data_IF_706788657569
#
_entry.id   IF_706788657569
#
_cell.length_a   1.000
_cell.length_b   1.000
_cell.length_c   1.000
_cell.angle_alpha   90.00
_cell.angle_beta   90.00
_cell.angle_gamma   90.00
#
_symmetry.space_group_name_H-M   'P 1'
#
loop_
_entity.id
_entity.type
_entity.pdbx_description
1 polymer ?
#
# COMPACT_ATOMS: atom_id res chain seq x y z
N UNK A 1 3.35 -19.62 -2.26
CA UNK A 1 4.78 -18.58 -2.56
C UNK A 1 3.57 -17.61 -2.08
N UNK A 2 2.38 -17.52 -2.20
CA UNK A 2 1.70 -16.15 -2.28
C UNK A 2 0.81 -16.31 -1.13
N UNK A 3 0.62 -17.67 -0.74
CA UNK A 3 0.03 -18.02 0.79
C UNK A 3 -0.35 -16.81 1.90
N UNK A 4 -1.42 -16.22 2.01
CA UNK A 4 -1.45 -15.77 3.64
C UNK A 4 -1.63 -14.07 2.95
N UNK A 5 -0.85 -13.37 1.80
CA UNK A 5 -1.31 -12.31 1.26
C UNK A 5 -2.85 -11.65 0.92
N UNK A 6 -2.98 -10.28 0.72
CA UNK A 6 -4.09 -9.21 0.64
C UNK A 6 -3.44 -8.46 -0.32
N UNK A 7 -3.57 -8.20 -1.76
CA UNK A 7 -3.21 -7.49 -2.10
C UNK A 7 -3.84 -6.47 -3.05
N UNK A 8 -3.25 -5.26 -3.21
CA UNK A 8 -4.33 -3.84 -3.83
C UNK A 8 -3.81 -3.45 -4.93
N UNK A 9 -4.18 -3.00 -5.68
CA UNK A 9 -3.70 -2.65 -7.22
C UNK A 9 -2.63 -1.15 -6.77
N UNK A 10 -2.64 -0.70 -5.90
CA UNK A 10 -1.48 -0.23 -5.80
C UNK A 10 -2.16 1.54 -6.01
N UNK A 11 -1.54 3.25 -5.66
CA UNK A 11 -1.90 4.54 -6.13
C UNK A 11 -1.29 4.42 -7.74
N UNK A 12 -1.76 5.87 -7.71
CA UNK A 12 -1.87 6.37 -9.58
C UNK A 12 -0.91 5.74 -9.99
N UNK A 13 0.63 5.52 -9.65
CA UNK A 13 1.87 4.52 -10.44
C UNK A 13 1.54 3.49 -10.41
N UNK A 14 0.81 2.92 -9.77
CA UNK A 14 0.26 1.25 -9.85
C UNK A 14 0.09 0.93 -11.36
N UNK A 15 0.66 -0.28 -11.59
CA UNK A 15 0.78 -0.51 -13.30
C UNK A 15 -0.86 0.02 -13.87
N UNK A 16 -2.43 -0.57 -13.38
CA UNK A 16 -3.68 -0.60 -13.58
C UNK A 16 -3.83 0.78 -13.41
N UNK A 17 -3.68 1.80 -12.67
CA UNK A 17 -3.69 3.17 -12.94
C UNK A 17 -3.34 3.47 -14.07
N UNK A 18 -1.76 3.32 -14.06
CA UNK A 18 -0.97 4.07 -14.83
C UNK A 18 -1.65 3.13 -16.74
N UNK A 19 -2.40 1.98 -16.95
CA UNK A 19 -3.08 1.62 -17.93
C UNK A 19 -4.14 2.48 -18.19
N UNK A 20 -4.95 2.92 -17.32
CA UNK A 20 -6.25 3.47 -17.56
C UNK A 20 -5.74 4.90 -17.84
N UNK A 21 -4.80 5.54 -17.40
CA UNK A 21 -5.00 6.80 -17.51
C UNK A 21 -4.07 6.97 -18.99
N UNK A 22 -3.87 6.24 -19.32
CA UNK A 22 -3.13 5.98 -20.83
C UNK A 22 -4.19 5.45 -21.79
N UNK A 23 -5.62 5.24 -21.57
CA UNK A 23 -6.62 4.88 -21.91
C UNK A 23 -6.56 3.57 -22.60
N UNK A 24 -5.48 2.65 -21.91
CA UNK A 24 -5.46 1.14 -22.42
C UNK A 24 -6.02 -0.11 -21.41
N UNK A 25 -7.27 -0.31 -21.25
CA UNK A 25 -8.51 -0.47 -20.36
C UNK A 25 -7.98 -2.09 -21.05
N UNK A 26 -7.56 -2.54 -21.93
CA UNK A 26 -7.15 -3.95 -22.35
C UNK A 26 -5.90 -4.46 -21.36
N UNK A 27 -5.20 -3.18 -21.43
CA UNK A 27 -4.20 -3.65 -20.78
C UNK A 27 -4.10 -3.68 -19.40
N UNK A 28 -4.96 -2.90 -18.65
CA UNK A 28 -5.85 -3.07 -17.42
C UNK A 28 -6.28 -4.12 -16.58
N UNK A 29 -7.17 -4.78 -17.37
CA UNK A 29 -8.01 -5.53 -17.43
C UNK A 29 -6.76 -7.10 -17.63
N UNK A 30 -5.95 -7.26 -18.47
CA UNK A 30 -4.99 -8.26 -18.31
C UNK A 30 -4.24 -8.76 -17.09
N UNK A 31 -3.89 -7.06 -16.74
CA UNK A 31 -3.07 -6.78 -15.41
C UNK A 31 -3.70 -7.68 -14.17
N UNK A 32 -4.80 -6.94 -14.12
CA UNK A 32 -6.17 -7.54 -13.05
C UNK A 32 -6.38 -8.97 -13.44
N UNK A 33 -6.37 -9.89 -14.52
CA UNK A 33 -6.54 -11.31 -14.38
C UNK A 33 -5.06 -11.60 -14.23
N UNK A 34 -4.14 -11.26 -14.50
CA UNK A 34 -2.82 -11.89 -13.63
C UNK A 34 -2.59 -11.77 -12.42
N UNK A 35 -2.99 -10.39 -11.72
CA UNK A 35 -2.80 -10.57 -10.32
C UNK A 35 -4.22 -11.77 -9.69
N UNK A 36 -5.41 -11.57 -10.00
CA UNK A 36 -6.28 -12.63 -10.05
C UNK A 36 -5.75 -14.34 -9.94
N UNK A 37 -5.10 -14.49 -10.81
CA UNK A 37 -4.55 -15.73 -10.94
C UNK A 37 -3.51 -15.86 -9.96
N UNK A 38 -2.66 -14.76 -9.17
CA UNK A 38 -1.51 -15.00 -8.07
C UNK A 38 -2.16 -15.23 -7.08
N UNK A 39 -2.95 -14.04 -6.54
CA UNK A 39 -3.66 -13.99 -5.44
C UNK A 39 -4.99 -14.48 -5.06
N UNK A 40 -5.91 -14.71 -6.26
CA UNK A 40 -7.54 -15.18 -6.18
C UNK A 40 -8.26 -13.75 -5.54
N UNK A 41 -9.36 -13.68 -6.37
CA UNK A 41 -10.70 -12.80 -6.06
C UNK A 41 -10.55 -12.20 -4.59
N UNK A 42 -9.91 -13.29 -3.38
CA UNK A 42 -11.13 -13.00 -2.32
C UNK A 42 -9.80 -11.93 -1.61
N UNK A 43 -8.62 -11.77 -2.07
CA UNK A 43 -7.07 -11.10 -1.65
C UNK A 43 -6.75 -10.61 -2.66
N UNK A 44 -6.86 -9.44 -3.55
CA UNK A 44 -7.05 -9.04 -4.28
C UNK A 44 -8.50 -8.02 -4.30
N UNK A 45 -8.06 -6.58 -3.94
CA UNK A 45 -8.78 -5.21 -4.18
C UNK A 45 -8.04 -4.33 -5.26
N UNK A 46 -9.10 -3.44 -5.62
CA UNK A 46 -9.21 -2.57 -6.55
C UNK A 46 -8.98 -1.28 -5.75
N UNK A 47 -7.87 -0.58 -5.54
CA UNK A 47 -7.21 -0.01 -4.09
C UNK A 47 -8.07 1.73 -5.10
N UNK A 48 -8.81 2.34 -4.40
CA UNK A 48 -9.00 4.25 -4.84
C UNK A 48 -8.09 4.92 -3.90
N UNK A 49 -7.40 6.12 -4.50
CA UNK A 49 -6.99 7.05 -3.55
C UNK A 49 -7.40 8.56 -3.95
N UNK A 50 -7.46 9.47 -3.35
CA UNK A 50 -8.25 10.89 -4.01
C UNK A 50 -7.53 12.04 -3.58
N UNK A 51 -6.28 12.49 -3.71
CA UNK A 51 -5.67 13.62 -3.37
C UNK A 51 -5.61 14.83 -4.62
N UNK A 52 -5.40 16.08 -3.80
CA UNK A 52 -4.97 17.32 -4.21
C UNK A 52 -4.70 17.06 -6.05
N UNK A 53 -4.97 17.83 -7.21
CA UNK A 53 -4.54 17.41 -8.50
C UNK A 53 -4.42 16.23 -9.11
N UNK A 54 -4.99 14.99 -8.46
CA UNK A 54 -5.45 13.65 -9.19
C UNK A 54 -6.24 14.10 -10.13
N UNK A 55 -5.82 13.20 -11.59
CA UNK A 55 -6.71 12.86 -12.76
C UNK A 55 -8.10 12.34 -11.81
N UNK A 56 -9.13 13.23 -12.11
CA UNK A 56 -10.45 12.44 -11.60
C UNK A 56 -10.51 11.03 -12.16
N UNK A 57 -10.56 11.34 -13.32
CA UNK A 57 -10.99 10.31 -14.48
C UNK A 57 -10.17 8.96 -14.47
N UNK A 58 -9.10 8.64 -13.73
CA UNK A 58 -8.50 7.22 -13.28
C UNK A 58 -9.12 6.92 -12.28
N UNK A 59 -9.74 8.07 -10.94
CA UNK A 59 -10.10 6.96 -9.97
C UNK A 59 -11.74 6.50 -10.69
N UNK A 60 -12.13 7.01 -11.64
CA UNK A 60 -13.46 7.04 -11.78
C UNK A 60 -13.15 5.42 -12.57
N UNK A 61 -12.29 5.48 -13.86
CA UNK A 61 -12.13 4.33 -14.71
C UNK A 61 -11.84 3.34 -13.73
N UNK A 62 -10.62 3.06 -12.36
CA UNK A 62 -10.61 2.47 -11.64
C UNK A 62 -11.95 1.52 -10.42
N UNK A 63 -12.91 2.40 -10.56
CA UNK A 63 -14.53 2.29 -10.03
C UNK A 63 -15.07 1.48 -11.08
N UNK A 64 -14.74 1.49 -11.97
CA UNK A 64 -15.91 1.16 -13.01
C UNK A 64 -15.26 -0.11 -13.56
N UNK A 65 -13.68 -0.45 -13.62
CA UNK A 65 -13.09 -1.36 -13.62
C UNK A 65 -13.34 -2.90 -12.60
N UNK A 66 -13.37 -2.13 -11.38
CA UNK A 66 -13.62 -3.29 -10.18
C UNK A 66 -14.97 -3.45 -10.49
N UNK A 67 -15.88 -2.74 -10.65
CA UNK A 67 -17.62 -3.37 -10.94
C UNK A 67 -17.76 -4.24 -12.17
N UNK A 68 -16.95 -3.73 -13.06
CA UNK A 68 -16.99 -4.86 -14.72
C UNK A 68 -16.51 -6.12 -14.19
N UNK A 69 -15.43 -6.06 -13.15
CA UNK A 69 -14.65 -7.78 -12.83
C UNK A 69 -15.88 -8.24 -11.57
N UNK A 70 -15.96 -7.76 -11.09
CA UNK A 70 -16.50 -8.10 -9.96
C UNK A 70 -15.70 -8.15 -8.61
N UNK A 71 -15.08 -7.10 -8.78
CA UNK A 71 -13.94 -7.25 -7.26
C UNK A 71 -14.15 -5.68 -6.18
N UNK A 72 -13.69 -6.09 -5.52
CA UNK A 72 -13.60 -4.88 -3.99
C UNK A 72 -12.79 -3.73 -4.27
N UNK A 73 -13.39 -2.81 -3.72
CA UNK A 73 -12.75 -1.65 -3.95
C UNK A 73 -12.07 -1.74 -2.53
N UNK A 74 -11.08 -0.68 -1.82
CA UNK A 74 -10.31 -0.44 -0.99
C UNK A 74 -10.06 0.93 -1.14
N UNK A 75 -10.30 1.89 -0.12
CA UNK A 75 -10.10 3.61 0.11
C UNK A 75 -8.71 3.25 0.56
N UNK A 76 -7.56 3.90 0.32
CA UNK A 76 -6.20 4.17 0.99
C UNK A 76 -6.01 6.10 1.10
N UNK A 77 -5.00 6.42 1.60
CA UNK A 77 -4.78 7.78 1.49
C UNK A 77 -3.28 7.63 1.20
N UNK A 78 -2.49 6.53 1.09
CA UNK A 78 -1.26 6.76 0.82
C UNK A 78 -0.34 7.71 1.71
N UNK A 79 -0.69 7.29 3.18
CA UNK A 79 -0.05 8.08 4.71
C UNK A 79 0.97 8.28 4.54
N UNK A 80 2.15 9.57 4.12
CA UNK A 80 3.77 9.59 4.53
C UNK A 80 3.64 10.81 5.90
N UNK A 81 2.56 11.27 6.16
CA UNK A 81 2.76 12.63 7.48
C UNK A 81 1.83 12.24 8.77
N UNK A 82 2.08 12.79 9.73
CA UNK A 82 0.88 12.28 10.63
C UNK A 82 -0.33 13.78 10.39
N UNK A 83 0.05 14.61 10.82
CA UNK A 83 -1.17 15.55 10.38
C UNK A 83 -0.45 16.60 9.46
N UNK A 84 -1.74 17.26 9.15
CA UNK A 84 -1.75 17.95 7.43
C UNK A 84 -0.84 18.99 7.90
N UNK A 85 -0.21 19.78 8.77
CA UNK A 85 0.76 20.47 9.46
C UNK A 85 1.85 20.21 9.32
N UNK A 86 2.40 18.39 9.25
CA UNK A 86 3.49 18.22 9.14
C UNK A 86 3.95 18.22 7.30
N UNK A 87 3.37 18.83 6.22
CA UNK A 87 3.22 18.50 4.94
C UNK A 87 5.20 19.28 4.79
N UNK A 88 5.62 20.83 5.26
CA UNK A 88 6.28 21.10 4.87
C UNK A 88 7.73 20.69 5.92
N UNK A 89 7.81 20.10 6.55
CA UNK A 89 8.89 18.87 7.44
C UNK A 89 8.95 18.10 6.41
N UNK A 90 7.84 17.28 6.08
CA UNK A 90 7.96 16.35 4.76
C UNK A 90 8.61 16.53 3.72
N UNK A 91 8.36 17.34 2.97
CA UNK A 91 8.96 18.38 1.82
C UNK A 91 10.61 19.02 2.39
N UNK A 92 10.45 19.40 3.55
CA UNK A 92 11.86 19.47 3.84
C UNK A 92 12.78 18.14 3.57
N UNK A 93 12.19 17.07 4.38
CA UNK A 93 12.59 15.97 4.24
C UNK A 93 13.14 15.03 2.85
N UNK A 94 12.08 15.47 1.81
CA UNK A 94 12.50 14.96 0.61
C UNK A 94 13.46 15.26 -0.33
N UNK A 95 13.49 16.86 0.03
CA UNK A 95 14.72 17.64 -0.35
C UNK A 95 15.99 17.11 -0.09
N UNK A 96 16.34 17.23 1.44
CA UNK A 96 17.65 16.01 2.08
C UNK A 96 17.35 14.71 1.32
N UNK A 97 16.82 14.31 1.53
CA UNK A 97 16.73 12.81 0.71
C UNK A 97 17.27 13.17 -1.17
N UNK A 98 16.83 13.65 -1.64
CA UNK A 98 17.04 14.08 -3.20
C UNK A 98 18.49 14.80 -3.65
N UNK A 99 19.04 15.74 -2.60
CA UNK A 99 20.29 16.60 -2.74
C UNK A 99 19.79 17.62 -3.38
N UNK A 100 18.39 18.12 -3.00
CA UNK A 100 18.00 19.20 -3.95
C UNK A 100 17.52 20.62 -2.65
N UNK A 101 17.33 22.03 -3.03
CA UNK A 101 17.31 22.80 -2.46
C UNK A 101 15.54 22.74 -2.10
N UNK A 102 15.29 23.64 -1.39
CA UNK A 102 13.71 23.49 -1.35
C UNK A 102 13.03 24.74 -2.57
N UNK A 103 14.14 25.85 -3.10
CA UNK A 103 13.83 26.88 -4.06
C UNK A 103 14.00 26.02 -5.79
N UNK A 104 14.20 24.92 -5.66
CA UNK A 104 14.74 24.08 -7.03
C UNK A 104 13.04 23.58 -7.41
N UNK A 105 13.12 24.07 -8.83
CA UNK A 105 11.62 24.02 -9.12
C UNK A 105 11.40 22.44 -9.72
N UNK A 106 12.15 21.49 -9.72
CA UNK A 106 12.60 20.59 -10.75
C UNK A 106 12.43 19.10 -8.73
N UNK A 107 12.54 19.96 -8.11
CA UNK A 107 12.55 19.22 -6.59
C UNK A 107 10.97 18.08 -6.36
N UNK A 108 10.91 17.22 -5.87
CA UNK A 108 10.21 16.01 -5.58
C UNK A 108 9.06 16.96 -4.59
N UNK A 109 8.05 16.83 -5.27
CA UNK A 109 6.87 17.50 -4.48
C UNK A 109 5.75 16.15 -4.10
N UNK A 110 4.96 16.18 -3.14
CA UNK A 110 4.21 15.43 -2.85
C UNK A 110 2.51 16.53 -2.51
N UNK A 111 1.46 15.68 -2.94
CA UNK A 111 0.58 16.23 -2.62
C UNK A 111 0.19 16.55 -0.97
N UNK A 112 -0.26 17.75 -0.52
CA UNK A 112 -0.53 17.93 0.51
C UNK A 112 -1.13 17.43 1.22
N UNK A 113 -2.34 16.38 0.86
CA UNK A 113 -3.05 15.59 1.39
C UNK A 113 -2.67 14.33 2.02
N UNK A 114 -2.33 13.87 1.64
CA UNK A 114 -1.18 12.83 1.99
C UNK A 114 -0.59 12.66 3.53
N UNK A 115 -1.82 13.25 4.65
CA UNK A 115 -1.46 12.77 5.77
C UNK A 115 -2.50 11.52 6.29
N UNK A 116 -2.61 11.58 7.78
CA UNK A 116 -3.46 10.73 8.39
C UNK A 116 -4.90 11.20 8.64
N UNK A 117 -5.68 10.83 7.43
CA UNK A 117 -6.93 11.68 7.68
C UNK A 117 -7.93 10.57 8.48
N UNK A 118 -9.09 11.77 9.36
CA UNK A 118 -9.78 11.12 10.11
C UNK A 118 -11.24 10.68 9.33
N UNK A 119 -11.79 9.12 10.09
CA UNK A 119 -12.72 8.68 9.32
C UNK A 119 -14.01 8.95 8.64
N UNK A 120 -14.31 10.39 9.85
CA UNK A 120 -15.34 11.32 9.22
C UNK A 120 -14.68 11.95 7.52
N UNK A 121 -13.28 12.58 7.56
CA UNK A 121 -13.18 12.80 6.67
C UNK A 121 -12.99 12.04 4.90
N UNK A 122 -12.35 10.99 5.84
CA UNK A 122 -12.28 9.43 4.62
C UNK A 122 -13.54 9.29 3.68
N UNK A 123 -14.52 8.96 4.81
CA UNK A 123 -16.24 8.45 4.21
C UNK A 123 -16.85 9.95 3.20
N UNK A 124 -16.30 11.24 3.95
CA UNK A 124 -16.74 12.45 3.20
C UNK A 124 -15.99 12.43 1.76
N UNK A 125 -15.04 11.83 1.58
CA UNK A 125 -14.24 11.60 0.15
C UNK A 125 -14.95 10.50 -0.61
N UNK A 126 -14.65 9.88 -0.30
CA UNK A 126 -15.29 8.36 -1.09
C UNK A 126 -17.03 8.22 -0.46
N UNK A 127 -17.72 9.36 -0.84
CA UNK A 127 -18.80 9.41 -0.29
C UNK A 127 -20.41 8.31 -1.64
N UNK A 128 -19.17 8.38 -2.55
CA UNK A 128 -19.95 7.61 -3.79
C UNK A 128 -19.58 6.59 -3.94
N UNK A 129 -18.93 6.17 -2.92
CA UNK A 129 -18.25 4.49 -3.26
C UNK A 129 -18.10 4.14 -1.61
N UNK A 130 -18.97 4.37 -0.46
CA UNK A 130 -18.86 3.99 0.73
C UNK A 130 -18.39 2.85 1.40
N UNK A 131 -18.66 2.12 0.23
CA UNK A 131 -18.10 0.66 0.21
C UNK A 131 -16.39 -0.01 0.41
N UNK A 132 -15.93 1.45 -0.14
CA UNK A 132 -14.16 1.30 -0.28
C UNK A 132 -13.76 1.66 1.23
N UNK A 133 -14.33 2.68 1.68
CA UNK A 133 -14.21 2.64 3.10
C UNK A 133 -14.39 1.40 4.31
N UNK A 134 -15.49 0.23 3.99
CA UNK A 134 -15.80 -0.54 4.87
C UNK A 134 -14.90 -1.41 4.53
N UNK A 135 -14.57 -1.84 3.50
CA UNK A 135 -13.48 -2.84 3.19
C UNK A 135 -11.87 -2.70 3.99
N UNK A 136 -12.03 -1.47 4.49
CA UNK A 136 -10.39 -1.36 5.45
C UNK A 136 -10.65 -1.84 6.22
N UNK A 137 -11.73 -1.85 7.33
CA UNK A 137 -11.80 -2.61 8.38
C UNK A 137 -12.11 -4.30 8.37
N UNK A 138 -12.69 -4.87 6.97
CA UNK A 138 -12.77 -6.01 6.40
C UNK A 138 -11.07 -6.62 6.59
N UNK A 139 -10.79 -5.71 5.93
CA UNK A 139 -9.46 -6.52 5.58
C UNK A 139 -8.55 -6.52 6.85
N UNK A 140 -8.54 -5.19 7.63
CA UNK A 140 -8.12 -5.63 9.03
C UNK A 140 -8.13 -6.41 10.08
N UNK A 141 -9.89 -6.99 9.72
CA UNK A 141 -9.97 -8.17 10.37
C UNK A 141 -9.24 -8.95 9.84
N UNK A 142 -9.41 -9.49 9.01
CA UNK A 142 -8.10 -10.21 8.34
C UNK A 142 -7.27 -11.13 8.23
N UNK A 143 -6.41 -9.73 8.96
CA UNK A 143 -4.99 -9.32 9.22
C UNK A 143 -4.66 -9.71 10.41
N UNK A 144 -4.73 -11.74 10.74
CA UNK A 144 -4.34 -11.90 12.18
C UNK A 144 -2.48 -12.66 12.00
N UNK A 145 -1.59 -11.22 12.24
CA UNK A 145 -0.29 -12.32 11.91
C UNK A 145 0.02 -12.04 13.78
N UNK A 146 0.69 -13.18 14.27
CA UNK A 146 1.53 -13.24 15.80
C UNK A 146 3.03 -13.43 15.78
N UNK A 147 3.71 -12.32 16.45
CA UNK A 147 5.22 -12.71 16.07
C UNK A 147 5.39 -13.51 17.39
N UNK A 148 5.91 -14.58 17.21
CA UNK A 148 6.82 -15.29 18.53
C UNK A 148 8.25 -14.74 18.97
N UNK A 149 8.05 -13.81 19.86
CA UNK A 149 9.17 -12.43 20.63
C UNK A 149 9.47 -13.28 21.69
N UNK A 150 9.49 -14.57 21.55
CA UNK A 150 9.87 -15.49 23.10
C UNK A 150 11.10 -16.36 22.77
N UNK A 151 10.90 -16.75 21.48
CA UNK A 151 11.73 -18.13 21.28
C UNK A 151 13.18 -17.40 20.99
N UNK A 152 13.88 -18.34 21.92
CA UNK A 152 15.51 -18.06 20.93
C UNK A 152 15.92 -19.03 20.25
N UNK A 153 16.53 -18.26 19.23
CA UNK A 153 16.52 -18.99 18.07
C UNK A 153 18.17 -18.65 17.73
N UNK A 154 18.90 -19.17 19.03
CA UNK A 154 20.06 -18.91 18.68
C UNK A 154 20.92 -20.92 18.29
N UNK A 155 21.45 -20.42 17.23
CA UNK A 155 22.68 -21.38 16.50
C UNK A 155 22.44 -22.36 17.52
N UNK A 156 22.34 -23.92 17.08
CA UNK A 156 23.22 -24.88 17.74
C UNK A 156 24.86 -24.52 17.58
N UNK A 157 25.60 -24.86 18.58
CA UNK A 157 27.18 -25.12 18.48
C UNK A 157 27.19 -26.68 18.92
N UNK A 158 28.12 -27.25 17.93
CA UNK A 158 28.15 -28.47 18.21
C UNK A 158 29.88 -28.78 18.03
N UNK A 159 30.71 -28.74 19.21
CA UNK A 159 32.08 -29.37 19.22
C UNK A 159 32.51 -30.20 18.33
N UNK A 160 33.54 -30.03 17.73
CA UNK A 160 34.72 -30.77 17.00
C UNK A 160 35.24 -32.27 17.79
N UNK A 161 35.42 -31.74 19.07
CA UNK A 161 35.72 -32.95 19.81
C UNK A 161 34.47 -33.82 20.45
N UNK A 162 32.86 -33.49 20.15
CA UNK A 162 31.95 -34.13 20.58
C UNK A 162 31.55 -33.72 22.32
N UNK A 163 32.18 -32.50 22.93
CA UNK A 163 32.05 -32.02 24.06
C UNK A 163 30.75 -31.49 23.82
N UNK A 164 30.35 -31.23 24.84
CA UNK A 164 29.28 -30.25 24.83
C UNK A 164 29.79 -28.49 25.09
N UNK A 165 29.00 -27.62 24.19
CA UNK A 165 29.17 -26.00 23.74
C UNK A 165 29.48 -25.80 25.46
N UNK A 166 29.12 -25.87 26.25
CA UNK A 166 29.32 -25.43 27.95
C UNK A 166 30.90 -26.23 27.78
N UNK A 167 31.46 -27.46 28.11
CA UNK A 167 32.75 -27.85 28.50
C UNK A 167 33.86 -27.75 27.39
N UNK A 168 33.63 -27.33 25.75
CA UNK A 168 34.04 -26.32 25.10
C UNK A 168 34.70 -25.09 25.29
N UNK A 169 33.87 -24.13 26.06
CA UNK A 169 33.60 -22.49 26.00
C UNK A 169 34.95 -22.66 27.54
N UNK A 170 34.94 -23.79 28.43
CA UNK A 170 35.77 -23.68 29.82
C UNK A 170 37.26 -24.50 29.64
#
# INVERSE_FOLDING_TARGET
>A
LNDGLIATSSCLKGEIAAQLSNGDEKAAIATVESYLKIFGPDRFFIEIQEHENDDPNVRQALIDLAKKMGLGLVATNDVHFLQAEDYEAHNCLCCISTGKNADDPNRMIYPSDVYLKTPEQMHQLFADVPQACDNTVVIADRCNVELDLKRRHAPQFRPPDGSTPEEFLT
#
